data_IF_930297635384
#
_entry.id   IF_930297635384
#
_cell.length_a   1.000
_cell.length_b   1.000
_cell.length_c   1.000
_cell.angle_alpha   90.00
_cell.angle_beta   90.00
_cell.angle_gamma   90.00
#
_symmetry.space_group_name_H-M   'P 1'
#
loop_
_entity.id
_entity.type
_entity.pdbx_description
1 polymer ?
#
# COMPACT_ATOMS: atom_id res chain seq x y z
N UNK A 1 37.43 -24.30 31.58
CA UNK A 1 36.12 -23.08 31.58
C UNK A 1 36.22 -21.93 30.23
N UNK A 2 35.77 -22.04 28.91
CA UNK A 2 36.51 -21.03 28.19
C UNK A 2 35.17 -20.45 28.10
N UNK A 3 34.81 -19.38 28.71
CA UNK A 3 33.94 -18.24 28.11
C UNK A 3 34.12 -17.89 26.62
N UNK A 4 33.19 -18.63 26.14
CA UNK A 4 32.68 -18.23 24.68
C UNK A 4 31.98 -17.20 25.52
N UNK A 5 32.44 -15.30 24.64
CA UNK A 5 32.02 -14.51 24.44
C UNK A 5 30.70 -14.25 23.48
N UNK A 6 30.28 -14.68 23.67
CA UNK A 6 28.89 -14.23 22.76
C UNK A 6 29.00 -13.02 22.90
N UNK A 7 29.52 -11.89 21.74
CA UNK A 7 29.77 -10.95 21.04
C UNK A 7 27.74 -11.18 20.49
N UNK A 8 27.22 -10.74 21.35
CA UNK A 8 26.21 -10.22 20.70
C UNK A 8 26.25 -8.59 19.90
N UNK A 9 26.58 -9.67 18.54
CA UNK A 9 26.59 -8.41 17.79
C UNK A 9 24.97 -7.63 17.78
N UNK A 10 25.11 -6.63 18.05
CA UNK A 10 23.75 -5.72 18.32
C UNK A 10 23.69 -5.97 16.67
N UNK A 11 22.43 -6.94 16.23
CA UNK A 11 22.33 -6.77 14.45
C UNK A 11 22.13 -5.45 14.07
N UNK A 12 22.77 -5.17 12.55
CA UNK A 12 22.23 -3.56 12.71
C UNK A 12 21.17 -3.10 12.03
N UNK A 13 20.82 -1.73 11.49
CA UNK A 13 19.10 -1.48 11.54
C UNK A 13 18.92 -2.22 10.53
N UNK A 14 19.67 -2.10 9.30
CA UNK A 14 19.23 -3.31 8.41
C UNK A 14 19.09 -4.50 8.26
N UNK A 15 19.16 -5.30 9.33
CA UNK A 15 19.40 -6.71 9.50
C UNK A 15 18.13 -6.83 10.49
N UNK A 16 17.62 -5.96 11.72
CA UNK A 16 16.60 -5.84 12.20
C UNK A 16 15.51 -5.72 10.57
N UNK A 17 15.74 -4.26 10.37
CA UNK A 17 14.46 -4.19 9.22
C UNK A 17 14.48 -5.75 8.30
N UNK A 18 15.49 -6.63 7.52
CA UNK A 18 14.97 -7.64 7.10
C UNK A 18 14.24 -8.70 7.57
N UNK A 19 14.86 -8.85 9.01
CA UNK A 19 13.92 -9.71 9.74
C UNK A 19 12.56 -9.73 10.15
N UNK A 20 12.50 -8.27 10.39
CA UNK A 20 11.28 -7.54 10.64
C UNK A 20 9.88 -7.87 9.43
N UNK A 21 10.50 -7.57 8.32
CA UNK A 21 9.66 -7.62 7.07
C UNK A 21 9.72 -9.08 6.99
N UNK A 22 10.34 -10.13 6.33
CA UNK A 22 10.03 -11.51 6.62
C UNK A 22 9.88 -12.57 7.76
N UNK A 23 9.62 -11.76 8.48
CA UNK A 23 8.87 -12.10 10.15
C UNK A 23 7.70 -12.22 10.10
N UNK A 24 7.44 -14.26 10.27
CA UNK A 24 6.48 -15.11 10.91
C UNK A 24 5.20 -14.70 11.36
N UNK A 25 5.66 -14.02 12.49
CA UNK A 25 5.13 -13.51 13.84
C UNK A 25 4.11 -11.81 13.66
N UNK A 26 4.32 -11.12 12.11
CA UNK A 26 3.47 -10.55 12.05
C UNK A 26 1.73 -10.78 12.11
N UNK A 27 0.93 -10.38 12.43
CA UNK A 27 -0.55 -10.56 11.96
C UNK A 27 -0.54 -10.35 10.57
N UNK A 28 -0.22 -9.84 10.05
CA UNK A 28 -0.44 -9.75 8.53
C UNK A 28 1.11 -9.68 7.70
N UNK A 29 1.34 -10.39 7.31
CA UNK A 29 2.35 -10.99 6.64
C UNK A 29 3.25 -9.94 5.87
N UNK A 30 4.30 -9.15 5.41
CA UNK A 30 4.89 -8.21 5.05
C UNK A 30 5.16 -8.97 3.88
N UNK A 31 6.65 -9.15 3.78
CA UNK A 31 7.65 -9.73 2.91
C UNK A 31 8.18 -8.26 2.08
N UNK A 32 8.95 -8.63 1.50
CA UNK A 32 9.28 -8.03 0.50
C UNK A 32 8.54 -7.31 -0.82
N UNK A 33 7.47 -8.16 -1.47
CA UNK A 33 6.12 -7.80 -1.83
C UNK A 33 5.27 -6.91 -1.39
N UNK A 34 5.55 -6.83 -0.32
CA UNK A 34 4.17 -6.17 0.54
C UNK A 34 4.79 -4.70 0.65
N UNK A 35 6.14 -4.46 0.59
CA UNK A 35 6.98 -3.24 0.47
C UNK A 35 5.88 -2.76 -0.25
N UNK A 36 5.99 -2.88 -1.60
CA UNK A 36 5.36 -2.20 -2.59
C UNK A 36 3.64 -2.43 -3.12
N UNK A 37 3.47 -3.45 -2.45
CA UNK A 37 2.16 -3.87 -2.72
C UNK A 37 1.20 -2.92 -1.25
N UNK A 38 1.76 -2.27 0.11
CA UNK A 38 0.83 -1.90 0.42
C UNK A 38 0.59 -0.24 0.64
N UNK A 39 1.72 0.56 -0.14
CA UNK A 39 1.27 1.74 -0.21
C UNK A 39 0.65 1.73 -1.93
N UNK A 40 1.09 0.89 -2.89
CA UNK A 40 0.29 0.85 -3.98
C UNK A 40 -1.07 0.60 -3.67
N UNK A 41 -1.99 -0.54 -3.39
CA UNK A 41 -3.09 -0.62 -2.68
C UNK A 41 -3.74 0.67 -2.09
N UNK A 42 -3.15 0.60 -1.21
CA UNK A 42 -3.55 2.08 -0.21
C UNK A 42 -3.94 3.48 -0.95
N UNK A 43 -3.02 3.61 -1.93
CA UNK A 43 -3.25 4.74 -3.21
C UNK A 43 -4.35 4.64 -3.72
N UNK A 44 -4.16 3.30 -4.41
CA UNK A 44 -5.36 2.85 -5.64
C UNK A 44 -6.81 2.88 -4.75
N UNK A 45 -6.60 2.45 -3.82
CA UNK A 45 -7.93 2.46 -2.92
C UNK A 45 -8.88 3.95 -2.49
N UNK A 46 -7.95 4.75 -2.32
CA UNK A 46 -7.95 6.17 -1.62
C UNK A 46 -8.34 6.85 -2.86
N UNK A 47 -7.52 6.73 -3.92
CA UNK A 47 -8.61 7.17 -5.35
C UNK A 47 -9.81 6.88 -5.86
N UNK A 48 -9.71 5.33 -5.44
CA UNK A 48 -11.04 5.11 -6.19
C UNK A 48 -12.28 5.60 -5.60
N UNK A 49 -12.15 5.25 -4.19
CA UNK A 49 -13.19 6.18 -3.03
C UNK A 49 -13.69 7.61 -3.61
N UNK A 50 -12.30 8.30 -3.79
CA UNK A 50 -12.83 9.74 -3.69
C UNK A 50 -13.37 9.94 -5.37
N UNK A 51 -12.64 9.05 -5.89
CA UNK A 51 -13.44 9.27 -7.45
C UNK A 51 -14.74 8.65 -7.83
N UNK A 52 -15.11 7.68 -6.81
CA UNK A 52 -15.94 6.90 -7.13
C UNK A 52 -17.27 7.87 -6.68
N UNK A 53 -16.93 8.61 -5.79
CA UNK A 53 -18.05 9.97 -5.12
C UNK A 53 -18.47 11.19 -5.51
N UNK A 54 -17.09 11.52 -5.73
CA UNK A 54 -16.71 12.85 -5.84
C UNK A 54 -16.41 13.71 -7.22
N UNK A 55 -15.64 12.55 -8.33
CA UNK A 55 -15.15 13.05 -9.61
C UNK A 55 -15.70 14.31 -10.41
N UNK A 56 -15.33 14.80 -10.76
CA UNK A 56 -16.27 15.82 -11.82
C UNK A 56 -15.89 14.83 -13.11
N UNK A 57 -17.35 14.93 -14.40
CA UNK A 57 -17.42 13.92 -14.90
C UNK A 57 -16.33 14.58 -16.48
N UNK A 58 -15.87 13.24 -17.02
CA UNK A 58 -14.37 12.48 -17.48
C UNK A 58 -14.73 12.61 -18.95
N UNK A 59 -14.29 13.00 -20.13
CA UNK A 59 -14.24 13.16 -21.20
C UNK A 59 -13.37 12.02 -21.49
N UNK A 60 -14.14 10.59 -21.83
CA UNK A 60 -13.41 9.96 -22.10
C UNK A 60 -13.22 9.64 -23.64
N UNK A 61 -13.66 9.93 -24.52
CA UNK A 61 -13.22 9.60 -26.10
C UNK A 61 -12.67 10.87 -26.76
N UNK A 62 -12.66 12.03 -26.36
CA UNK A 62 -12.19 13.15 -25.77
C UNK A 62 -12.89 14.02 -27.24
N UNK A 63 -14.18 14.25 -27.13
CA UNK A 63 -14.86 14.62 -28.01
C UNK A 63 -15.30 15.68 -27.54
N UNK A 64 -15.20 16.27 -26.54
CA UNK A 64 -15.91 16.95 -25.12
C UNK A 64 -17.17 16.81 -25.04
N UNK A 65 -17.65 15.72 -24.79
CA UNK A 65 -18.77 15.24 -24.48
C UNK A 65 -18.43 14.32 -22.98
N UNK A 66 -18.37 14.89 -21.81
CA UNK A 66 -17.96 14.69 -20.49
C UNK A 66 -19.21 13.55 -19.97
N UNK A 67 -18.49 12.37 -19.53
CA UNK A 67 -19.30 11.52 -18.89
C UNK A 67 -19.40 11.06 -17.33
N UNK A 68 -20.62 11.62 -16.42
CA UNK A 68 -20.14 11.99 -15.36
C UNK A 68 -20.68 10.26 -14.93
N UNK A 69 -19.64 9.86 -13.95
CA UNK A 69 -19.52 8.41 -13.33
C UNK A 69 -19.84 8.33 -11.83
N UNK A 70 -19.45 9.70 -10.96
CA UNK A 70 -19.65 9.63 -9.74
C UNK A 70 -21.14 9.64 -9.29
N UNK A 71 -21.07 9.48 -7.92
CA UNK A 71 -22.55 9.55 -7.08
C UNK A 71 -23.06 10.64 -6.93
N UNK A 72 -22.45 11.58 -6.46
CA UNK A 72 -22.55 12.82 -6.26
C UNK A 72 -22.66 13.95 -7.67
N UNK A 73 -23.00 13.44 -8.97
CA UNK A 73 -22.97 14.20 -10.21
C UNK A 73 -24.34 12.91 -10.77
N UNK A 74 -24.67 12.40 -9.80
CA UNK A 74 -26.26 11.98 -9.78
C UNK A 74 -26.50 10.59 -10.60
N UNK A 75 -25.53 9.34 -10.51
CA UNK A 75 -25.25 8.12 -10.74
C UNK A 75 -25.49 7.66 -9.10
N UNK A 76 -26.11 5.80 -9.34
CA UNK A 76 -26.09 4.84 -8.55
C UNK A 76 -24.97 3.92 -8.32
N UNK A 77 -25.09 3.01 -7.37
CA UNK A 77 -24.09 1.60 -7.47
C UNK A 77 -24.51 0.98 -8.88
#
# INVERSE_FOLDING_TARGET
MTTTLQQRESASVWQQFCNWITSTNNRIYVGWFGVLMIPCLLTATTCFIIAFIAAPPVDIDGIREPVAGSLLYGNNI
#
